data_IF_290989085129
#
_entry.id   IF_290989085129
#
_cell.length_a   1.000
_cell.length_b   1.000
_cell.length_c   1.000
_cell.angle_alpha   90.00
_cell.angle_beta   90.00
_cell.angle_gamma   90.00
#
_symmetry.space_group_name_H-M   'P 1'
#
loop_
_entity.id
_entity.type
_entity.pdbx_description
1 polymer ?
#
# COMPACT_ATOMS: atom_id res chain seq x y z
N UNK A 1 -5.09 -2.69 18.72
CA UNK A 1 -4.36 -2.00 18.53
C UNK A 1 -5.69 -0.77 18.92
N UNK A 2 -5.16 0.30 19.76
CA UNK A 2 -6.03 1.30 19.87
C UNK A 2 -6.20 2.53 18.31
N UNK A 3 -7.91 2.11 18.12
CA UNK A 3 -8.16 3.07 16.79
C UNK A 3 -7.96 4.48 16.69
N UNK A 4 -6.81 4.90 16.64
CA UNK A 4 -6.31 6.59 16.80
C UNK A 4 -7.97 7.39 16.03
N UNK A 5 -8.31 6.78 14.98
CA UNK A 5 -9.43 7.46 14.17
C UNK A 5 -10.82 5.98 14.37
N UNK A 6 -11.41 6.42 15.70
CA UNK A 6 -12.49 4.71 16.06
C UNK A 6 -13.47 4.61 15.05
N UNK A 7 -14.14 6.09 14.29
CA UNK A 7 -15.55 5.92 13.23
C UNK A 7 -15.18 5.93 11.95
N UNK A 8 -13.33 5.81 11.30
CA UNK A 8 -13.30 5.52 9.93
C UNK A 8 -12.33 4.75 9.47
N UNK A 9 -12.40 3.90 9.56
CA UNK A 9 -11.77 2.56 8.79
C UNK A 9 -10.76 2.61 8.06
N UNK A 10 -11.08 3.57 6.59
CA UNK A 10 -10.12 4.19 5.97
C UNK A 10 -9.16 5.16 6.71
N UNK A 11 -9.16 5.74 7.23
CA UNK A 11 -8.56 6.91 7.67
C UNK A 11 -7.75 6.79 8.81
N UNK A 12 -8.16 5.33 9.78
CA UNK A 12 -7.32 4.64 10.63
C UNK A 12 -6.45 3.57 9.90
N UNK A 13 -6.30 3.23 8.82
CA UNK A 13 -5.58 2.55 8.30
C UNK A 13 -3.93 2.92 8.27
N UNK A 14 -2.87 2.68 9.14
CA UNK A 14 -1.55 3.12 9.04
C UNK A 14 -1.18 4.01 8.00
N UNK A 15 -1.43 3.37 6.64
CA UNK A 15 -0.83 3.79 5.10
C UNK A 15 -1.69 5.16 5.06
N UNK A 16 -2.98 5.33 5.52
CA UNK A 16 -3.24 6.67 5.07
C UNK A 16 -2.99 7.66 6.05
N UNK A 17 -2.24 7.25 7.38
CA UNK A 17 -2.35 8.23 8.38
C UNK A 17 -0.91 8.42 7.93
N UNK A 18 0.07 7.66 7.66
CA UNK A 18 1.30 8.04 6.47
C UNK A 18 0.92 8.83 6.08
N UNK A 19 0.15 8.72 4.89
CA UNK A 19 0.04 9.87 3.40
C UNK A 19 -0.79 11.20 4.00
N UNK A 20 -1.86 10.82 4.89
CA UNK A 20 -2.20 12.49 5.82
C UNK A 20 -0.94 13.51 6.74
N UNK A 21 -0.44 12.54 7.31
CA UNK A 21 0.32 13.28 8.38
C UNK A 21 1.82 13.68 7.99
N UNK A 22 2.10 12.94 7.33
CA UNK A 22 3.54 12.72 6.60
C UNK A 22 4.01 13.06 5.18
N UNK A 23 3.56 12.25 4.47
CA UNK A 23 3.59 12.25 3.46
C UNK A 23 3.46 13.52 2.04
N UNK A 24 2.14 14.06 2.25
CA UNK A 24 1.82 15.18 1.67
C UNK A 24 2.01 16.53 2.80
N UNK A 25 2.11 16.87 3.49
CA UNK A 25 1.93 18.01 4.15
C UNK A 25 3.80 18.32 4.16
N UNK A 26 4.35 17.50 4.94
CA UNK A 26 5.86 17.31 5.21
C UNK A 26 6.53 17.15 3.85
N UNK A 27 7.10 16.18 3.60
CA UNK A 27 7.31 15.70 2.37
C UNK A 27 6.83 15.97 1.02
N UNK A 28 5.64 16.67 0.78
CA UNK A 28 5.26 16.83 -0.54
C UNK A 28 5.30 15.83 -1.25
N UNK A 29 4.50 14.89 -0.74
CA UNK A 29 4.24 13.60 -1.94
C UNK A 29 2.58 13.86 -1.45
N UNK A 30 1.82 14.19 -2.50
CA UNK A 30 0.21 14.09 -2.85
C UNK A 30 -0.16 13.11 -3.29
N UNK A 31 0.66 12.21 -4.16
CA UNK A 31 0.42 10.84 -4.88
C UNK A 31 1.23 10.20 -4.89
N UNK A 32 1.31 8.88 -4.26
CA UNK A 32 1.94 8.31 -3.93
C UNK A 32 2.34 7.59 -5.04
N UNK A 33 1.30 6.98 -5.89
CA UNK A 33 1.27 6.19 -7.72
C UNK A 33 2.38 7.32 -8.73
N UNK A 34 2.66 8.44 -8.55
CA UNK A 34 3.14 9.47 -9.83
C UNK A 34 4.06 9.99 -8.97
N UNK A 35 4.62 10.62 -7.95
CA UNK A 35 5.38 10.82 -7.56
C UNK A 35 6.86 10.25 -7.61
N UNK A 36 7.97 10.57 -8.03
CA UNK A 36 9.18 9.86 -8.28
C UNK A 36 10.19 9.93 -6.83
N UNK A 37 9.39 10.79 -6.16
CA UNK A 37 10.07 10.86 -4.16
C UNK A 37 9.35 9.70 -3.35
N UNK A 38 9.27 8.60 -4.16
CA UNK A 38 8.78 7.61 -3.34
C UNK A 38 9.21 6.33 -4.24
N UNK A 39 9.24 5.08 -3.40
CA UNK A 39 9.14 3.83 -3.81
C UNK A 39 9.11 2.53 -3.12
N UNK A 40 8.66 1.72 -3.70
CA UNK A 40 8.13 0.43 -2.89
C UNK A 40 9.19 -0.57 -2.54
N UNK A 41 9.35 -0.59 -1.78
CA UNK A 41 10.53 -2.43 -1.55
C UNK A 41 9.17 -3.26 -1.84
N UNK A 42 9.24 -4.65 -2.52
CA UNK A 42 8.11 -5.52 -2.04
C UNK A 42 8.00 -6.53 -0.94
N UNK A 43 7.27 -7.36 -0.63
CA UNK A 43 7.56 -7.78 0.90
C UNK A 43 8.53 -9.07 0.56
N UNK A 44 8.39 -9.35 -0.17
CA UNK A 44 9.54 -10.67 -0.18
C UNK A 44 11.03 -10.01 0.15
N UNK A 45 11.38 -8.86 -0.04
CA UNK A 45 12.78 -8.19 0.24
C UNK A 45 12.86 -8.08 1.75
N UNK A 46 11.48 -7.40 2.41
CA UNK A 46 11.22 -7.09 3.72
C UNK A 46 12.30 -5.98 4.42
N UNK A 47 12.63 -5.49 6.00
CA UNK A 47 12.94 -4.54 6.33
C UNK A 47 14.33 -4.44 6.11
N UNK A 48 14.94 -5.51 5.68
CA UNK A 48 16.49 -5.50 5.29
C UNK A 48 16.95 -4.58 4.06
N UNK A 49 16.43 -4.96 3.11
CA UNK A 49 16.04 -3.96 1.93
C UNK A 49 15.80 -2.55 2.30
N UNK A 50 15.07 -1.83 3.32
CA UNK A 50 14.59 -0.58 3.46
C UNK A 50 16.27 0.06 4.21
N UNK A 51 16.46 -0.85 5.21
CA UNK A 51 17.63 -0.68 5.70
C UNK A 51 18.79 -0.42 4.74
N UNK A 52 18.69 -0.91 3.56
CA UNK A 52 19.96 -0.92 2.44
C UNK A 52 19.92 0.37 2.02
N UNK A 53 18.82 0.55 1.76
CA UNK A 53 18.48 1.95 0.88
C UNK A 53 18.66 3.30 1.05
N UNK A 54 18.02 3.45 2.55
CA UNK A 54 19.05 4.62 3.25
C UNK A 54 20.04 4.36 3.51
N UNK A 55 21.11 3.55 3.80
CA UNK A 55 22.11 3.44 3.94
C UNK A 55 23.28 3.52 2.77
N UNK A 56 22.81 3.25 1.78
CA UNK A 56 23.55 3.63 0.63
C UNK A 56 23.39 5.28 0.23
N UNK A 57 22.41 5.75 1.20
CA UNK A 57 22.69 7.14 0.58
C UNK A 57 21.80 7.60 -0.86
N UNK A 58 20.41 5.75 -1.42
CA UNK A 58 20.17 6.75 -2.74
C UNK A 58 18.76 7.27 -1.57
N UNK A 59 18.20 7.41 -0.39
CA UNK A 59 17.05 7.53 0.29
C UNK A 59 17.77 8.38 1.38
N UNK A 60 16.70 9.09 1.58
CA UNK A 60 16.83 9.86 3.02
C UNK A 60 16.09 9.12 4.34
N UNK A 61 14.93 8.30 4.13
CA UNK A 61 14.09 7.74 4.65
C UNK A 61 13.25 6.24 4.31
N UNK A 62 12.95 5.78 5.45
CA UNK A 62 12.07 4.82 4.94
C UNK A 62 10.77 4.59 6.03
N UNK A 63 9.68 3.96 5.76
CA UNK A 63 8.62 3.65 6.52
C UNK A 63 8.28 1.93 6.31
N UNK A 64 8.74 1.82 7.49
CA UNK A 64 7.20 0.11 7.65
C UNK A 64 6.33 -0.06 8.24
N UNK A 65 5.67 -0.37 7.58
CA UNK A 65 4.09 -0.61 8.43
C UNK A 65 3.17 -1.26 8.45
N UNK A 66 3.13 -1.71 9.75
CA UNK A 66 2.14 -3.15 10.25
C UNK A 66 1.26 -3.52 9.16
N UNK A 67 1.22 -4.65 8.67
CA UNK A 67 0.35 -5.79 7.67
C UNK A 67 -1.29 -4.85 7.72
N UNK A 68 -2.13 -4.28 7.44
CA UNK A 68 -3.61 -3.73 6.98
C UNK A 68 -4.03 -5.50 7.88
N UNK A 69 -5.10 -5.63 8.71
CA UNK A 69 -5.91 -6.72 9.03
C UNK A 69 -6.45 -6.95 7.75
N UNK A 70 -7.34 -8.37 7.76
CA UNK A 70 -8.10 -8.74 6.45
C UNK A 70 -9.53 -8.34 7.13
N UNK A 71 -9.87 -8.03 8.28
CA UNK A 71 -11.31 -7.38 8.36
C UNK A 71 -11.47 -6.21 8.18
N UNK A 72 -10.34 -4.96 8.02
CA UNK A 72 -10.23 -3.70 7.36
C UNK A 72 -10.75 -3.98 5.92
N UNK A 73 -9.92 -4.26 5.41
CA UNK A 73 -9.54 -4.49 4.00
C UNK A 73 -11.48 -5.24 3.44
N UNK A 74 -12.12 -6.45 3.79
CA UNK A 74 -13.54 -6.21 4.10
C UNK A 74 -14.65 -5.17 4.35
N UNK A 75 -14.31 -4.80 5.29
CA UNK A 75 -14.97 -3.59 6.15
C UNK A 75 -14.99 -2.58 4.81
N UNK A 76 -13.94 -2.07 4.37
CA UNK A 76 -13.65 -0.84 3.38
C UNK A 76 -14.92 -1.50 1.94
N UNK A 77 -14.40 -3.12 1.28
CA UNK A 77 -15.07 -3.40 0.47
C UNK A 77 -16.18 -3.27 0.87
N UNK A 78 -17.38 -3.56 1.50
CA UNK A 78 -18.92 -3.13 1.68
C UNK A 78 -18.65 -2.33 1.90
N UNK A 79 -18.32 -1.36 2.24
CA UNK A 79 -18.56 0.14 2.63
C UNK A 79 -18.57 1.05 0.88
N UNK A 80 -18.24 0.05 -0.35
CA UNK A 80 -18.08 0.63 -1.52
C UNK A 80 -16.52 1.66 -1.75
N UNK A 81 -16.05 1.31 -0.36
CA UNK A 81 -14.42 2.53 -1.00
C UNK A 81 -13.67 1.58 -1.54
N UNK A 82 -12.49 2.28 -2.09
CA UNK A 82 -11.53 1.88 -2.37
C UNK A 82 -10.14 2.07 -1.33
N UNK A 83 -9.54 0.33 -1.43
CA UNK A 83 -8.21 0.76 -0.62
C UNK A 83 -7.37 1.74 -1.05
N UNK A 84 -6.58 2.56 0.48
CA UNK A 84 -5.52 3.66 -0.46
C UNK A 84 -4.19 2.70 -1.31
N UNK A 85 -4.05 3.61 -1.99
CA UNK A 85 -2.89 3.11 -2.94
C UNK A 85 -1.55 2.41 -2.41
N UNK A 86 -1.23 1.14 -2.52
CA UNK A 86 0.32 0.87 -1.75
C UNK A 86 -0.11 0.39 -0.62
N UNK A 87 -1.50 -0.16 -0.11
CA UNK A 87 -1.79 -0.15 1.11
C UNK A 87 -1.24 -1.89 1.51
N UNK A 88 -1.44 -2.86 0.80
CA UNK A 88 -1.60 -4.10 1.03
C UNK A 88 -0.61 -4.90 -0.12
N UNK A 89 0.22 -6.24 0.28
CA UNK A 89 1.00 -6.97 -0.01
C UNK A 89 0.37 -8.15 -0.05
N UNK A 90 -0.10 -9.04 -1.10
CA UNK A 90 -0.44 -10.59 -0.77
C UNK A 90 0.79 -11.18 -1.32
N UNK A 91 0.91 -12.30 -0.65
CA UNK A 91 1.63 -13.75 -0.95
C UNK A 91 0.85 -15.03 -0.80
N UNK A 92 0.55 -15.78 -1.52
CA UNK A 92 0.86 -15.54 -3.13
C UNK A 92 0.66 -14.36 -4.06
N UNK A 93 1.30 -13.77 -4.90
CA UNK A 93 0.66 -12.98 -5.74
C UNK A 93 -0.86 -13.94 -6.66
N UNK A 94 -1.96 -13.46 -6.88
CA UNK A 94 -2.66 -13.86 -7.59
C UNK A 94 -2.85 -14.70 -8.82
N UNK A 95 -2.65 -15.93 -9.20
CA UNK A 95 -2.25 -16.37 -10.00
C UNK A 95 -2.90 -15.58 -11.64
N UNK A 96 -2.29 -14.79 -12.15
CA UNK A 96 -3.04 -13.96 -13.04
C UNK A 96 -2.48 -15.45 -14.61
N UNK A 97 -3.32 -15.55 -15.61
CA UNK A 97 -3.27 -15.98 -16.83
C UNK A 97 -4.17 -15.58 -18.33
N UNK A 98 -3.62 -15.59 -18.98
CA UNK A 98 -4.42 -15.11 -20.16
C UNK A 98 -5.17 -16.53 -20.96
N UNK A 99 -6.83 -15.98 -20.70
CA UNK A 99 -7.36 -16.43 -21.10
C UNK A 99 -8.12 -16.47 -22.73
N UNK A 100 -7.86 -17.26 -23.67
CA UNK A 100 -8.18 -16.97 -24.71
C UNK A 100 -9.51 -18.10 -25.59
N UNK A 101 -10.99 -16.95 -25.53
CA UNK A 101 -11.55 -18.01 -26.05
C UNK A 101 -12.03 -17.69 -27.81
N UNK A 102 -11.86 -18.62 -28.88
CA UNK A 102 -12.18 -18.43 -30.06
C UNK A 102 -13.73 -18.58 -30.16
N UNK A 103 -14.53 -17.19 -30.52
CA UNK A 103 -15.66 -17.61 -30.53
C UNK A 103 -16.05 -17.40 -32.75
N UNK A 104 -15.52 -18.59 -32.57
CA UNK A 104 -15.78 -19.01 -34.15
C UNK A 104 -17.00 -18.76 -34.33
N UNK A 105 -18.25 -18.43 -34.57
CA UNK A 105 -19.48 -18.46 -35.16
C UNK A 105 -19.15 -18.90 -36.56
N UNK A 106 -20.21 -20.37 -36.53
CA UNK A 106 -20.17 -20.37 -38.09
C UNK A 106 -21.77 -20.25 -38.59
#
# INVERSE_FOLDING_TARGET
RPNIIESDVLKSLDVAILQDQILSPILGIDDPRTSERISFVGGIRGEKELVTKVDSGDWTVAFSLHATPIQSLFDIADSGNVMPPKSTWFEPKLRSGFFVHSLNQD
#
